data_IF_811096841419
#
_entry.id   IF_811096841419
#
_cell.length_a   1.000
_cell.length_b   1.000
_cell.length_c   1.000
_cell.angle_alpha   90.00
_cell.angle_beta   90.00
_cell.angle_gamma   90.00
#
_symmetry.space_group_name_H-M   'P 1'
#
loop_
_entity.id
_entity.type
_entity.pdbx_description
1 polymer ?
#
# COMPACT_ATOMS: atom_id res chain seq x y z
N UNK A 1 11.43 -23.55 -3.55
CA UNK A 1 10.28 -23.15 -4.55
C UNK A 1 9.79 -22.19 -4.02
N UNK A 2 9.75 -21.07 -5.06
CA UNK A 2 8.72 -19.82 -4.98
C UNK A 2 7.32 -19.84 -5.03
N UNK A 3 6.78 -19.88 -4.28
CA UNK A 3 4.98 -19.85 -4.61
C UNK A 3 4.25 -19.50 -5.83
N UNK A 4 3.58 -19.56 -6.30
CA UNK A 4 2.78 -18.79 -7.71
C UNK A 4 1.96 -17.83 -7.24
N UNK A 5 2.05 -16.47 -8.05
CA UNK A 5 1.10 -15.70 -7.51
C UNK A 5 -0.49 -16.31 -8.23
N UNK A 6 -1.52 -16.95 -7.21
CA UNK A 6 -2.43 -16.87 -7.95
C UNK A 6 -3.26 -16.48 -7.43
N UNK A 7 -4.11 -15.56 -7.97
CA UNK A 7 -5.30 -14.21 -7.67
C UNK A 7 -6.40 -14.89 -7.00
N UNK A 8 -6.79 -15.15 -5.59
CA UNK A 8 -7.73 -15.82 -4.96
C UNK A 8 -8.64 -14.61 -4.39
N UNK A 9 -10.08 -14.61 -4.75
CA UNK A 9 -10.78 -13.35 -4.01
C UNK A 9 -11.47 -13.89 -2.67
N UNK A 10 -11.10 -14.82 -2.49
CA UNK A 10 -11.36 -15.69 -1.07
C UNK A 10 -10.63 -15.33 -0.18
N UNK A 11 -8.83 -14.81 -0.59
CA UNK A 11 -8.15 -14.67 0.58
C UNK A 11 -7.95 -13.27 0.71
N UNK A 12 -7.90 -13.26 2.34
CA UNK A 12 -7.43 -12.17 2.79
C UNK A 12 -6.58 -10.81 2.85
N UNK A 13 -5.71 -12.02 2.64
CA UNK A 13 -4.36 -10.85 1.58
C UNK A 13 -4.54 -10.78 0.34
N UNK A 14 -5.00 -10.72 -0.75
CA UNK A 14 -5.57 -10.55 -1.76
C UNK A 14 -6.81 -9.89 -1.83
N UNK A 15 -7.43 -9.78 -0.96
CA UNK A 15 -8.49 -8.72 -1.17
C UNK A 15 -7.73 -7.69 -0.22
N UNK A 16 -7.16 -7.47 0.95
CA UNK A 16 -6.49 -6.13 1.24
C UNK A 16 -5.51 -5.99 0.20
N UNK A 17 -4.78 -6.43 -0.75
CA UNK A 17 -3.64 -5.84 -1.59
C UNK A 17 -4.82 -5.45 -3.08
N UNK A 18 -5.67 -5.70 -3.02
CA UNK A 18 -6.92 -4.84 -3.93
C UNK A 18 -7.30 -3.49 -3.63
N UNK A 19 -7.80 -3.42 -2.41
CA UNK A 19 -7.91 -2.41 -1.39
C UNK A 19 -6.69 -1.18 -1.48
N UNK A 20 -5.45 -1.83 -1.43
CA UNK A 20 -4.44 -1.08 -1.05
C UNK A 20 -4.37 -0.57 -2.71
N UNK A 21 -4.31 -1.52 -4.15
CA UNK A 21 -4.31 -1.01 -5.12
C UNK A 21 -5.11 -0.40 -6.10
N UNK A 22 -6.72 -0.33 -5.33
CA UNK A 22 -7.37 0.47 -5.76
C UNK A 22 -7.74 1.73 -5.33
N UNK A 23 -6.58 2.38 -4.19
CA UNK A 23 -6.74 3.28 -3.62
C UNK A 23 -5.22 4.47 -5.02
N UNK A 24 -4.88 3.58 -5.51
CA UNK A 24 -3.72 4.52 -6.52
C UNK A 24 -4.18 4.93 -7.42
N UNK A 25 -5.75 4.46 -7.57
CA UNK A 25 -6.63 5.00 -8.58
C UNK A 25 -7.04 6.63 -8.78
N UNK A 26 -7.07 6.84 -7.45
CA UNK A 26 -7.51 8.31 -6.68
C UNK A 26 -6.64 8.97 -7.75
N UNK A 27 -7.60 10.17 -7.12
CA UNK A 27 -6.84 11.28 -8.19
C UNK A 27 -5.95 11.82 -6.85
N UNK A 28 -6.70 11.72 -5.54
CA UNK A 28 -5.36 12.31 -4.30
C UNK A 28 -4.54 11.87 -4.06
N UNK A 29 -4.34 10.32 -4.41
CA UNK A 29 -2.93 9.55 -4.21
C UNK A 29 -1.71 10.14 -5.24
N UNK A 30 -2.94 10.41 -6.52
CA UNK A 30 -1.96 10.72 -7.60
C UNK A 30 -1.18 12.48 -7.63
N UNK A 31 -1.80 13.33 -6.55
CA UNK A 31 -1.38 14.60 -5.88
C UNK A 31 -0.14 14.30 -5.13
N UNK A 32 0.11 13.68 -3.87
CA UNK A 32 0.74 12.63 -3.08
C UNK A 32 2.01 12.71 -3.63
N UNK A 33 1.67 11.40 -4.89
CA UNK A 33 2.89 11.07 -5.53
C UNK A 33 3.68 12.66 -5.98
N UNK A 34 3.11 13.43 -7.08
CA UNK A 34 3.55 14.65 -7.52
C UNK A 34 4.41 15.13 -6.11
N UNK A 35 3.62 15.22 -5.76
CA UNK A 35 4.21 16.18 -4.01
C UNK A 35 5.38 15.71 -3.51
N UNK A 36 5.69 14.09 -3.58
CA UNK A 36 7.03 13.66 -3.26
C UNK A 36 8.13 13.09 -4.57
N UNK A 37 8.11 14.44 -5.68
CA UNK A 37 8.70 14.72 -6.55
C UNK A 37 8.71 13.32 -7.90
N UNK A 38 8.08 12.33 -7.49
CA UNK A 38 7.90 11.37 -8.33
C UNK A 38 7.23 11.54 -9.77
N UNK A 39 7.60 11.34 -10.49
CA UNK A 39 6.82 12.17 -11.94
C UNK A 39 7.34 10.84 -12.94
N UNK A 40 6.79 10.57 -14.22
CA UNK A 40 5.48 10.91 -14.32
C UNK A 40 4.40 10.13 -13.38
N UNK A 41 3.69 10.56 -12.82
CA UNK A 41 2.12 9.84 -12.37
C UNK A 41 2.21 8.34 -12.40
N UNK A 42 1.54 8.29 -13.77
CA UNK A 42 1.07 7.35 -14.47
C UNK A 42 1.60 5.88 -14.19
N UNK A 43 2.62 6.19 -14.54
CA UNK A 43 3.87 5.34 -14.58
C UNK A 43 4.49 4.99 -13.10
N UNK A 44 4.69 5.68 -12.24
CA UNK A 44 4.79 5.90 -10.63
C UNK A 44 3.55 4.83 -10.17
N UNK A 45 2.56 4.70 -10.33
CA UNK A 45 1.34 4.40 -9.88
C UNK A 45 1.62 2.53 -10.70
N UNK A 46 2.11 2.22 -11.43
CA UNK A 46 2.60 1.06 -12.13
C UNK A 46 3.31 0.23 -10.96
N UNK A 47 4.37 1.04 -11.09
CA UNK A 47 5.82 0.72 -10.60
C UNK A 47 5.82 0.29 -8.99
N UNK A 48 4.80 1.13 -8.47
CA UNK A 48 4.45 1.40 -7.01
C UNK A 48 3.44 0.01 -6.83
N UNK A 49 2.85 -0.46 -7.80
CA UNK A 49 1.57 -1.47 -7.12
C UNK A 49 2.42 -3.12 -7.23
N UNK A 50 3.25 -3.12 -8.39
CA UNK A 50 4.55 -4.17 -8.46
C UNK A 50 4.90 -4.22 -7.21
N UNK A 51 5.72 -3.23 -7.00
CA UNK A 51 6.37 -3.02 -5.54
C UNK A 51 5.83 -3.72 -4.40
N UNK A 52 4.37 -3.30 -4.22
CA UNK A 52 3.41 -2.97 -3.19
C UNK A 52 2.67 -5.14 -3.52
N UNK A 53 2.99 -5.52 -4.30
CA UNK A 53 3.01 -6.95 -4.37
C UNK A 53 4.39 -8.15 -4.31
N UNK A 54 5.12 -7.41 -4.80
CA UNK A 54 6.41 -7.80 -3.78
C UNK A 54 6.69 -8.15 -2.11
N UNK A 55 6.57 -6.63 -1.71
CA UNK A 55 6.55 -6.38 -0.46
C UNK A 55 5.49 -7.36 0.11
N UNK A 56 4.53 -7.48 -0.36
CA UNK A 56 2.77 -8.06 -0.06
C UNK A 56 3.20 -9.40 0.71
N UNK A 57 3.42 -10.36 -0.77
CA UNK A 57 4.15 -11.72 -0.55
C UNK A 57 6.03 -11.99 -0.75
N UNK A 58 6.25 -11.07 -0.04
CA UNK A 58 7.97 -11.26 0.16
C UNK A 58 8.59 -11.73 -0.99
N UNK A 59 8.31 -11.35 -1.85
CA UNK A 59 8.90 -11.28 -3.17
C UNK A 59 10.16 -11.00 -3.87
N UNK A 60 10.66 -11.44 -4.63
CA UNK A 60 11.79 -10.24 -5.54
C UNK A 60 10.93 -9.99 -6.48
N UNK A 61 11.02 -8.78 -6.57
CA UNK A 61 10.60 -7.84 -7.81
C UNK A 61 10.49 -8.48 -9.44
N UNK A 62 11.70 -8.72 -9.37
CA UNK A 62 11.96 -9.80 -10.62
C UNK A 62 11.43 -11.09 -10.95
N UNK A 63 10.89 -12.04 -9.69
CA UNK A 63 9.80 -12.75 -9.52
C UNK A 63 8.19 -12.18 -10.01
N UNK A 64 8.28 -11.56 -9.40
CA UNK A 64 7.15 -10.60 -9.32
C UNK A 64 6.40 -10.24 -10.71
N UNK A 65 7.48 -9.74 -11.31
CA UNK A 65 7.21 -9.55 -12.58
C UNK A 65 7.31 -10.62 -13.53
N UNK A 66 7.81 -11.67 -13.21
CA UNK A 66 7.86 -12.85 -14.05
C UNK A 66 6.35 -13.86 -14.05
N UNK A 67 6.04 -13.47 -12.80
CA UNK A 67 4.07 -14.16 -12.40
C UNK A 67 3.80 -13.54 -13.22
N UNK A 68 3.49 -12.00 -13.24
CA UNK A 68 2.60 -11.10 -14.08
C UNK A 68 2.54 -11.04 -15.53
N UNK A 69 3.78 -11.48 -15.94
CA UNK A 69 4.15 -11.62 -17.82
C UNK A 69 3.42 -13.13 -17.52
N UNK A 70 3.59 -14.42 -16.65
CA UNK A 70 2.91 -15.13 -17.00
C UNK A 70 1.44 -15.39 -17.18
N UNK A 71 0.91 -14.18 -16.17
CA UNK A 71 -0.22 -14.62 -15.56
C UNK A 71 -1.58 -13.30 -16.05
N UNK A 72 -2.03 -13.72 -17.31
CA UNK A 72 -3.21 -12.87 -17.33
C UNK A 72 -4.16 -12.23 -16.70
N UNK A 73 -4.77 -13.04 -15.57
CA UNK A 73 -5.39 -12.54 -14.29
C UNK A 73 -5.00 -11.79 -13.41
N UNK A 74 -3.65 -12.10 -13.38
CA UNK A 74 -3.03 -11.31 -12.47
C UNK A 74 -2.22 -9.79 -12.74
N UNK A 75 -2.43 -9.56 -14.33
CA UNK A 75 -2.16 -8.31 -14.95
C UNK A 75 -3.63 -7.86 -14.80
N UNK A 76 -4.64 -8.24 -14.92
CA UNK A 76 -6.41 -8.04 -15.11
C UNK A 76 -6.29 -7.30 -13.55
N UNK A 77 -5.87 -8.06 -12.43
CA UNK A 77 -6.08 -7.48 -11.55
C UNK A 77 -5.28 -6.16 -11.13
N UNK A 78 -4.04 -6.12 -11.68
CA UNK A 78 -3.54 -4.98 -11.62
C UNK A 78 -3.59 -4.03 -12.09
N UNK A 79 -4.39 -4.10 -13.21
CA UNK A 79 -4.97 -3.39 -14.61
C UNK A 79 -3.79 -2.95 -15.40
N UNK A 80 -2.60 -3.88 -15.24
CA UNK A 80 -1.54 -3.46 -16.34
C UNK A 80 -1.75 -3.31 -18.01
N UNK A 81 -1.47 -2.63 -18.58
CA UNK A 81 -1.67 -3.87 -19.77
C UNK A 81 0.08 -4.10 -20.65
N UNK A 82 1.03 -3.04 -20.29
CA UNK A 82 2.44 -3.29 -20.46
C UNK A 82 3.16 -3.69 -18.98
N UNK A 83 3.42 -4.85 -19.08
CA UNK A 83 4.75 -5.49 -18.20
C UNK A 83 5.58 -4.93 -18.21
N UNK A 84 5.93 -3.89 -17.14
CA UNK A 84 8.08 -2.95 -17.37
C UNK A 84 9.02 -4.39 -16.92
N UNK A 85 10.13 -3.75 -17.42
CA UNK A 85 10.81 -4.60 -17.02
C UNK A 85 11.27 -4.22 -15.49
N UNK A 86 12.13 -5.49 -14.60
CA UNK A 86 12.33 -5.13 -13.27
C UNK A 86 13.78 -3.47 -13.50
N UNK A 87 14.57 -3.93 -14.11
CA UNK A 87 15.55 -2.75 -13.87
C UNK A 87 14.87 -1.60 -14.00
N UNK A 88 13.61 -1.30 -14.57
CA UNK A 88 12.93 0.17 -14.45
C UNK A 88 12.45 0.27 -13.24
N UNK A 89 11.94 -0.61 -12.65
CA UNK A 89 11.53 -0.82 -11.43
C UNK A 89 12.45 -0.87 -10.03
N UNK A 90 13.75 -1.13 -10.61
CA UNK A 90 14.82 -0.93 -9.46
C UNK A 90 15.32 0.12 -9.86
N UNK A 91 15.46 1.41 -10.44
CA UNK A 91 16.13 2.34 -11.14
C UNK A 91 14.56 3.11 -11.06
N UNK A 92 13.68 3.07 -10.66
CA UNK A 92 12.79 4.00 -10.36
C UNK A 92 12.56 3.87 -8.53
N UNK A 93 13.03 2.61 -7.70
CA UNK A 93 13.08 2.52 -6.56
C UNK A 93 13.93 3.38 -6.04
N UNK A 94 15.40 3.27 -6.88
CA UNK A 94 16.79 4.29 -6.02
C UNK A 94 16.53 5.56 -6.23
N UNK A 95 15.28 5.95 -6.96
CA UNK A 95 15.22 7.89 -7.54
C UNK A 95 14.95 8.41 -5.74
N UNK A 96 14.44 7.55 -5.25
CA UNK A 96 13.41 8.16 -3.77
C UNK A 96 14.62 7.66 -2.60
N UNK A 97 14.46 8.52 -1.59
CA UNK A 97 14.83 8.50 0.00
C UNK A 97 14.55 7.45 0.81
N UNK A 98 14.18 6.97 2.05
CA UNK A 98 13.16 6.10 2.36
C UNK A 98 12.33 6.93 3.23
N UNK A 99 12.80 8.43 3.10
CA UNK A 99 12.30 9.47 3.72
C UNK A 99 11.06 9.92 3.41
N UNK A 100 11.07 9.95 1.70
CA UNK A 100 10.51 10.61 0.75
C UNK A 100 9.10 9.37 0.66
N UNK A 101 9.84 8.07 0.67
CA UNK A 101 9.03 6.88 0.76
C UNK A 101 7.44 6.92 1.83
N UNK A 102 8.29 7.22 3.23
CA UNK A 102 7.43 7.49 4.67
C UNK A 102 6.43 8.72 3.80
N UNK A 103 7.00 9.72 3.98
CA UNK A 103 6.35 10.91 3.72
C UNK A 103 5.07 10.61 3.00
N UNK A 104 5.68 9.78 1.46
CA UNK A 104 4.36 9.54 0.18
C UNK A 104 3.69 9.13 0.90
N UNK A 105 3.65 7.52 1.79
CA UNK A 105 2.80 6.75 2.23
C UNK A 105 1.97 7.53 3.38
N UNK A 106 2.35 7.68 4.06
CA UNK A 106 1.75 8.86 5.12
C UNK A 106 0.78 10.04 4.31
N UNK A 107 0.83 10.17 3.59
CA UNK A 107 0.59 11.57 3.02
C UNK A 107 -0.70 10.87 1.76
N UNK A 108 -0.87 9.70 1.32
CA UNK A 108 -1.65 8.76 0.83
C UNK A 108 -2.60 8.05 1.98
N UNK A 109 -1.85 7.36 3.23
CA UNK A 109 -2.95 6.98 4.20
C UNK A 109 -3.81 8.21 5.12
N UNK A 110 -3.09 9.51 5.17
CA UNK A 110 -4.36 10.87 5.49
C UNK A 110 -4.90 11.43 4.66
N UNK A 111 -5.08 10.40 3.23
CA UNK A 111 -5.48 11.21 1.88
C UNK A 111 -6.89 10.34 1.94
N UNK A 112 -7.05 8.68 1.95
CA UNK A 112 -7.60 7.97 2.23
C UNK A 112 -8.69 8.30 3.85
N UNK A 113 -8.33 8.28 4.82
CA UNK A 113 -8.82 8.65 6.06
C UNK A 113 -8.44 10.22 6.18
N UNK A 114 -8.64 10.90 5.63
CA UNK A 114 -8.36 12.44 5.75
C UNK A 114 -8.64 12.35 7.91
N UNK A 115 -7.75 13.23 8.79
CA UNK A 115 -7.87 13.50 10.26
C UNK A 115 -9.58 14.17 10.26
N UNK A 116 -10.82 13.85 11.07
CA UNK A 116 -11.63 14.14 10.95
C UNK A 116 -11.55 15.59 11.69
N UNK A 117 -11.65 16.89 10.84
CA UNK A 117 -10.93 18.14 11.43
C UNK A 117 -12.49 18.23 12.11
N UNK A 118 -11.68 17.44 14.14
CA UNK A 118 -12.76 17.87 15.35
C UNK A 118 -12.82 19.23 15.49
N UNK A 119 -13.85 20.30 14.74
CA UNK A 119 -14.31 21.42 14.78
C UNK A 119 -14.58 21.48 16.57
N UNK A 120 -14.42 20.71 17.40
CA UNK A 120 -14.73 20.66 18.64
C UNK A 120 -13.46 19.95 19.57
N UNK A 121 -13.10 20.65 20.43
CA UNK A 121 -12.14 20.54 21.44
C UNK A 121 -12.58 18.75 22.12
N UNK A 122 -11.46 17.79 21.83
CA UNK A 122 -11.85 16.50 22.80
C UNK A 122 -11.56 16.86 24.28
N UNK A 123 -12.99 16.82 25.01
CA UNK A 123 -12.82 16.65 26.22
C UNK A 123 -12.30 15.25 26.40
N UNK A 124 -11.07 14.77 27.18
CA UNK A 124 -10.81 13.21 27.86
C UNK A 124 -10.92 13.57 29.17
N UNK A 125 -12.46 12.87 29.81
CA UNK A 125 -12.63 12.90 31.22
C UNK A 125 -11.63 11.30 31.36
N UNK A 126 -10.95 11.62 32.28
CA UNK A 126 -10.20 10.51 32.76
C UNK A 126 -10.47 10.72 34.58
N UNK A 127 -11.46 9.55 34.81
CA UNK A 127 -11.59 8.99 35.83
C UNK A 127 -10.15 8.23 36.77
N UNK A 128 -10.10 9.40 37.86
CA UNK A 128 -9.16 8.77 38.75
C UNK A 128 -9.63 7.86 39.75
N UNK A 129 -10.67 7.54 40.19
CA UNK A 129 -11.64 6.57 40.63
C UNK A 129 -10.63 5.17 40.62
N UNK A 130 -10.43 5.15 41.97
CA UNK A 130 -9.83 3.36 42.35
C UNK A 130 -10.21 2.34 41.74
N UNK A 131 -10.04 1.53 40.90
CA UNK A 131 -10.48 0.13 40.81
C UNK A 131 -10.25 -0.84 41.64
N UNK A 132 -11.03 -0.62 42.63
CA UNK A 132 -11.07 -1.92 43.33
C UNK A 132 -11.42 -3.38 42.84
N UNK A 133 -10.52 -4.14 42.53
CA UNK A 133 -10.64 -5.14 41.71
C UNK A 133 -10.40 -6.39 42.52
N UNK A 134 -11.01 -6.76 43.38
CA UNK A 134 -11.34 -8.30 44.17
C UNK A 134 -10.76 -9.31 42.89
N UNK A 135 -9.87 -9.54 43.65
CA UNK A 135 -9.10 -10.55 42.85
C UNK A 135 -9.74 -12.10 43.41
N UNK A 136 -11.03 -12.14 43.48
CA UNK A 136 -11.42 -13.32 43.91
C UNK A 136 -11.23 -14.53 43.00
N UNK A 137 -10.34 -14.91 42.57
CA UNK A 137 -10.14 -16.04 41.48
C UNK A 137 -10.43 -17.34 42.63
N UNK A 138 -11.55 -18.05 42.53
CA UNK A 138 -11.53 -19.71 42.71
C UNK A 138 -11.15 -20.63 41.66
#
# INVERSE_FOLDING_TARGET
MKSPLIVDPKDHKWLLLETVIRNFDKRRVGQEISKAEINPVPLARIYLSIIFVSMFFSLDITYAISEIKKRPQLRKFLNIRTVPSADWIYRFSSQFSDEQFVALTNGILNSIKPKKRTKEPQRIIIDGSALSIELNWF
#
